data_IF_068983399696
#
_entry.id   IF_068983399696
#
_cell.length_a   1.000
_cell.length_b   1.000
_cell.length_c   1.000
_cell.angle_alpha   90.00
_cell.angle_beta   90.00
_cell.angle_gamma   90.00
#
_symmetry.space_group_name_H-M   'P 1'
#
loop_
_entity.id
_entity.type
_entity.pdbx_description
1 polymer ?
#
# COMPACT_ATOMS: atom_id res chain seq x y z
N UNK A 1 15.77 -17.04 -21.74
CA UNK A 1 16.21 -17.16 -21.05
C UNK A 1 16.63 -17.35 -20.89
N UNK A 2 16.06 -17.26 -21.53
CA UNK A 2 16.67 -17.36 -20.19
C UNK A 2 16.36 -16.65 -20.41
N UNK A 3 16.23 -17.39 -20.26
CA UNK A 3 16.85 -16.75 -19.63
C UNK A 3 16.65 -16.62 -19.28
N UNK A 4 16.66 -16.78 -19.34
CA UNK A 4 16.77 -16.50 -19.07
C UNK A 4 16.40 -15.99 -19.03
N UNK A 5 16.79 -16.12 -19.00
CA UNK A 5 17.48 -16.13 -18.05
C UNK A 5 17.18 -15.30 -17.92
N UNK A 6 17.10 -15.36 -18.93
CA UNK A 6 17.11 -14.64 -17.87
C UNK A 6 17.00 -14.27 -18.00
N UNK A 7 17.02 -14.36 -17.55
CA UNK A 7 17.03 -13.92 -17.23
C UNK A 7 17.13 -13.19 -16.60
N UNK A 8 16.91 -13.07 -17.02
CA UNK A 8 17.31 -13.07 -16.35
C UNK A 8 17.19 -12.23 -16.17
N UNK A 9 17.00 -12.04 -16.26
CA UNK A 9 17.01 -11.68 -15.19
C UNK A 9 16.74 -10.80 -15.46
N UNK A 10 17.01 -11.32 -15.07
CA UNK A 10 17.04 -10.07 -14.39
C UNK A 10 16.62 -9.60 -14.30
N UNK A 11 16.87 -9.68 -14.08
CA UNK A 11 16.38 -9.02 -13.05
C UNK A 11 15.93 -9.09 -13.27
N UNK A 12 15.16 -9.86 -13.66
CA UNK A 12 14.93 -9.63 -13.59
C UNK A 12 14.05 -9.64 -12.96
N UNK A 13 13.32 -10.02 -13.30
CA UNK A 13 12.65 -9.24 -12.63
C UNK A 13 12.07 -9.71 -11.65
N UNK A 14 11.90 -9.87 -10.87
CA UNK A 14 11.55 -10.31 -10.19
C UNK A 14 10.44 -9.64 -9.81
N UNK A 15 9.59 -10.65 -10.38
CA UNK A 15 8.04 -10.29 -10.10
C UNK A 15 8.30 -10.60 -8.27
N UNK A 16 8.05 -9.63 -8.10
CA UNK A 16 7.41 -9.92 -6.55
C UNK A 16 6.06 -10.78 -7.35
N UNK A 17 5.97 -11.58 -6.16
CA UNK A 17 5.17 -12.95 -6.39
C UNK A 17 4.33 -12.59 -5.61
N UNK A 18 3.28 -12.25 -6.37
CA UNK A 18 2.32 -11.29 -5.81
C UNK A 18 1.08 -13.09 -5.38
N UNK A 19 1.61 -14.15 -5.89
CA UNK A 19 0.89 -15.63 -5.60
C UNK A 19 1.17 -15.83 -3.79
N UNK A 20 2.54 -14.62 -3.61
CA UNK A 20 3.04 -15.62 -1.92
C UNK A 20 2.49 -14.93 -0.93
N UNK A 21 1.57 -13.41 -1.84
CA UNK A 21 0.85 -12.40 -0.54
C UNK A 21 -0.61 -13.13 -0.36
N UNK A 22 -0.52 -13.06 0.96
CA UNK A 22 -1.62 -12.68 1.83
C UNK A 22 -2.79 -12.59 1.10
N UNK A 23 -3.74 -12.88 0.65
CA UNK A 23 -5.32 -12.17 0.19
C UNK A 23 -6.03 -11.38 1.19
N UNK A 24 -6.23 -10.14 1.13
CA UNK A 24 -7.10 -9.18 1.91
C UNK A 24 -8.35 -10.11 2.30
N UNK A 25 -9.25 -9.43 2.96
CA UNK A 25 -10.34 -10.29 3.44
C UNK A 25 -11.40 -8.79 3.57
N UNK A 26 -12.59 -9.01 3.40
CA UNK A 26 -13.69 -8.55 3.54
C UNK A 26 -14.09 -8.58 4.64
N UNK A 27 -14.74 -7.98 5.74
CA UNK A 27 -15.02 -7.89 7.34
C UNK A 27 -16.50 -7.94 6.71
N UNK A 28 -16.77 -8.64 8.02
CA UNK A 28 -19.07 -8.53 8.04
C UNK A 28 -19.15 -6.71 7.55
N UNK A 29 -18.63 -5.79 8.04
CA UNK A 29 -19.37 -4.43 7.98
C UNK A 29 -18.58 -4.30 6.60
N UNK A 30 -18.08 -4.96 6.16
CA UNK A 30 -17.83 -4.29 4.66
C UNK A 30 -16.18 -3.78 4.25
N UNK A 31 -15.46 -3.68 5.37
CA UNK A 31 -13.92 -3.03 5.51
C UNK A 31 -13.05 -4.39 4.55
N UNK A 32 -12.43 -4.04 4.01
CA UNK A 32 -11.35 -4.80 4.12
C UNK A 32 -10.31 -4.82 4.12
N UNK A 33 -9.62 -5.70 4.73
CA UNK A 33 -8.43 -6.05 5.52
C UNK A 33 -7.72 -6.88 4.68
N UNK A 34 -6.07 -5.41 5.16
CA UNK A 34 -5.16 -6.26 4.52
C UNK A 34 -3.71 -6.72 5.30
N UNK A 35 -2.53 -5.98 4.60
CA UNK A 35 -1.82 -5.81 5.85
C UNK A 35 -0.03 -5.52 4.93
N UNK A 36 0.54 -5.20 5.64
CA UNK A 36 1.97 -4.52 5.03
C UNK A 36 2.56 -5.84 4.73
N UNK A 37 2.89 -5.81 3.36
CA UNK A 37 3.24 -6.71 2.67
C UNK A 37 5.39 -6.63 2.30
N UNK A 38 6.07 -4.96 2.67
CA UNK A 38 6.66 -4.83 2.65
C UNK A 38 6.96 -3.57 2.95
N UNK A 39 8.08 -2.96 3.36
CA UNK A 39 9.07 -2.09 3.76
C UNK A 39 9.63 -1.87 3.10
N UNK A 40 9.97 -0.71 2.29
CA UNK A 40 10.79 -0.47 1.17
C UNK A 40 11.59 0.23 1.62
N UNK A 41 13.25 0.51 0.87
CA UNK A 41 14.24 1.14 1.31
C UNK A 41 13.80 2.97 1.61
N UNK A 42 12.74 3.40 1.37
CA UNK A 42 12.52 4.76 1.56
C UNK A 42 11.70 4.80 2.65
N UNK A 43 11.49 3.48 2.88
CA UNK A 43 10.21 3.40 4.62
C UNK A 43 8.71 3.48 3.92
N UNK A 44 8.69 3.43 2.52
CA UNK A 44 6.88 3.04 2.18
C UNK A 44 6.33 2.00 2.90
N UNK A 45 5.30 1.89 2.78
CA UNK A 45 4.35 0.74 3.50
C UNK A 45 3.83 0.32 2.28
N UNK A 46 4.14 -0.49 1.90
CA UNK A 46 3.60 -1.72 0.46
C UNK A 46 2.75 -2.32 0.88
N UNK A 47 1.28 -2.17 0.55
CA UNK A 47 0.42 -3.39 1.41
C UNK A 47 -0.09 -4.44 0.38
N UNK A 48 -1.00 -5.36 0.33
CA UNK A 48 -1.54 -6.58 -0.17
C UNK A 48 -3.14 -6.09 -0.68
N UNK A 49 -3.22 -5.00 -0.22
CA UNK A 49 -4.47 -4.44 -1.23
C UNK A 49 -4.29 -3.92 -2.78
N UNK A 50 -5.00 -4.63 -4.05
CA UNK A 50 -4.87 -4.23 -5.13
C UNK A 50 -5.34 -3.02 -5.56
N UNK A 51 -4.93 -2.35 -6.92
CA UNK A 51 -4.76 -1.27 -7.27
C UNK A 51 -6.58 -1.08 -7.72
N UNK A 52 -7.19 -2.32 -8.10
CA UNK A 52 -8.68 -2.08 -7.72
C UNK A 52 -9.26 -1.84 -7.14
N UNK A 53 -8.84 -1.43 -6.07
CA UNK A 53 -9.42 -0.96 -4.84
C UNK A 53 -9.07 0.82 -4.65
N UNK A 54 -8.58 1.55 -5.56
CA UNK A 54 -8.05 2.75 -5.57
C UNK A 54 -9.49 3.82 -5.54
N UNK A 55 -10.23 3.39 -6.22
CA UNK A 55 -11.75 4.28 -5.95
C UNK A 55 -12.62 4.45 -4.98
N UNK A 56 -12.30 2.97 -4.13
CA UNK A 56 -12.59 2.79 -2.74
C UNK A 56 -12.11 3.86 -1.46
N UNK A 57 -10.56 3.57 -1.75
CA UNK A 57 -9.77 4.69 -1.46
C UNK A 57 -10.28 5.98 -1.03
N UNK A 58 -10.54 6.51 -2.64
CA UNK A 58 -10.76 7.94 -2.97
C UNK A 58 -12.07 7.56 -2.25
N UNK A 59 -13.23 6.84 -1.87
CA UNK A 59 -13.94 7.37 -1.61
C UNK A 59 -14.15 7.23 -0.31
N UNK A 60 -13.94 6.39 0.44
CA UNK A 60 -13.41 6.60 1.80
C UNK A 60 -12.89 7.82 2.25
N UNK A 61 -11.48 8.28 1.59
CA UNK A 61 -10.60 9.17 2.16
C UNK A 61 -10.01 8.91 3.32
N UNK A 62 -9.54 7.67 3.50
CA UNK A 62 -9.07 6.88 4.63
C UNK A 62 -8.53 5.79 4.69
N UNK A 63 -7.47 5.29 5.15
CA UNK A 63 -7.13 4.15 5.62
C UNK A 63 -6.72 3.94 6.29
N UNK A 64 -6.71 2.70 7.84
CA UNK A 64 -6.42 2.39 8.69
C UNK A 64 -4.72 1.68 8.64
N UNK A 65 -4.18 2.44 9.41
CA UNK A 65 -2.65 1.14 9.37
C UNK A 65 -2.44 1.01 10.90
N UNK A 66 -2.76 -0.38 11.97
CA UNK A 66 -2.72 -0.81 12.68
C UNK A 66 -3.81 0.20 13.44
N UNK A 67 -2.99 1.39 14.08
CA UNK A 67 -4.20 1.74 14.80
C UNK A 67 -4.42 3.69 15.03
N UNK A 68 -3.47 3.61 13.23
CA UNK A 68 -3.08 4.89 13.70
C UNK A 68 -4.32 5.34 11.74
N UNK A 69 -4.95 6.15 11.84
CA UNK A 69 -5.45 6.76 10.30
C UNK A 69 -4.77 7.35 9.35
N UNK A 70 -4.63 7.24 8.48
CA UNK A 70 -3.85 7.84 7.42
C UNK A 70 -4.93 8.56 6.61
N UNK A 71 -5.53 9.78 6.76
CA UNK A 71 -6.77 10.66 6.05
C UNK A 71 -6.35 11.75 4.86
N UNK A 72 -5.30 11.32 4.23
CA UNK A 72 -4.87 12.03 3.27
C UNK A 72 -4.61 11.41 2.13
N UNK A 73 -5.24 11.15 0.88
CA UNK A 73 -5.23 9.82 -0.33
C UNK A 73 -4.91 11.10 -1.46
N UNK A 74 -3.80 10.53 -1.92
CA UNK A 74 -3.24 11.80 -3.55
C UNK A 74 -2.71 10.62 -4.73
N UNK A 75 -2.39 11.12 -5.51
CA UNK A 75 -2.13 10.13 -6.73
C UNK A 75 -1.01 9.88 -7.45
N UNK A 76 -0.20 11.14 -6.38
CA UNK A 76 1.44 11.15 -6.45
C UNK A 76 1.74 11.99 -5.33
N UNK A 77 2.98 11.82 -5.27
CA UNK A 77 3.63 12.83 -3.97
C UNK A 77 3.69 14.15 -4.06
N UNK A 78 3.85 14.37 -4.98
CA UNK A 78 3.74 16.10 -5.10
C UNK A 78 2.23 16.48 -4.99
N UNK A 79 1.36 15.97 -4.96
CA UNK A 79 0.27 16.54 -4.30
C UNK A 79 0.12 17.07 -2.88
N UNK A 80 0.83 16.62 -2.44
CA UNK A 80 0.99 16.93 -0.27
C UNK A 80 2.33 17.47 0.01
N UNK A 81 2.18 18.39 0.75
CA UNK A 81 3.46 18.91 1.62
C UNK A 81 4.45 18.14 1.96
N UNK A 82 5.29 18.28 2.28
CA UNK A 82 6.92 17.27 2.51
C UNK A 82 6.34 17.12 4.03
N UNK A 83 6.21 15.96 4.22
CA UNK A 83 6.18 15.46 6.11
C UNK A 83 4.72 15.20 5.67
N UNK A 84 3.87 15.19 5.13
CA UNK A 84 2.63 14.70 4.72
C UNK A 84 2.90 13.20 4.77
N UNK A 85 1.67 12.40 5.64
CA UNK A 85 1.80 10.99 5.86
C UNK A 85 -0.09 11.02 4.40
N UNK A 86 0.57 10.54 3.07
CA UNK A 86 -0.11 9.87 2.60
C UNK A 86 -0.74 8.08 1.86
N UNK A 87 -1.33 8.09 1.78
CA UNK A 87 -2.04 6.54 1.11
C UNK A 87 -2.23 7.16 -0.11
N UNK A 88 -2.18 6.12 -0.94
CA UNK A 88 -1.70 6.28 -3.10
C UNK A 88 -1.36 4.38 -3.28
N UNK A 89 -1.46 4.67 -4.59
CA UNK A 89 -1.42 3.83 -5.41
C UNK A 89 0.46 3.82 -6.09
N UNK A 90 0.65 2.76 -5.66
CA UNK A 90 2.26 2.81 -5.63
C UNK A 90 2.86 1.85 -6.79
N UNK A 91 3.93 2.06 -7.00
CA UNK A 91 4.37 1.74 -9.02
C UNK A 91 3.94 -0.11 -8.46
N UNK A 92 3.89 -0.70 -7.59
CA UNK A 92 3.41 -2.16 -7.88
C UNK A 92 2.02 -2.32 -8.41
N UNK A 93 1.70 -1.59 -8.53
CA UNK A 93 -0.44 -1.84 -8.89
C UNK A 93 -0.78 -2.55 -7.20
N UNK A 94 -0.38 -1.86 -6.13
CA UNK A 94 -0.82 -2.17 -4.48
C UNK A 94 -1.13 -0.77 -4.21
N UNK A 95 -1.54 -0.52 -3.26
CA UNK A 95 -2.08 0.80 -2.26
C UNK A 95 -0.74 1.21 -1.28
N UNK A 96 -0.29 1.78 -1.11
CA UNK A 96 0.74 2.13 -0.33
C UNK A 96 0.69 3.36 0.61
N UNK A 97 0.96 3.22 1.90
CA UNK A 97 1.63 4.58 2.39
C UNK A 97 2.94 4.80 2.66
N UNK A 98 2.64 6.42 2.85
CA UNK A 98 3.97 7.09 2.53
C UNK A 98 4.75 8.28 3.20
N UNK A 99 5.50 8.64 3.35
CA UNK A 99 5.53 10.34 3.93
C UNK A 99 6.62 10.86 3.29
N UNK A 100 5.81 12.23 2.75
CA UNK A 100 5.86 12.70 1.37
C UNK A 100 7.99 13.11 1.92
N UNK A 101 8.79 12.99 1.40
CA UNK A 101 10.23 13.29 1.85
C UNK A 101 10.49 12.56 3.31
N UNK A 102 10.18 11.40 3.86
CA UNK A 102 10.21 10.85 4.77
C UNK A 102 10.12 9.58 4.93
N UNK A 103 9.48 8.95 6.19
CA UNK A 103 9.49 7.28 6.11
C UNK A 103 8.24 7.02 7.05
N UNK A 104 7.38 6.64 6.20
CA UNK A 104 6.04 6.20 6.81
C UNK A 104 6.19 5.06 7.76
N UNK A 105 7.27 3.89 7.67
CA UNK A 105 7.74 3.14 9.05
C UNK A 105 8.00 3.97 10.29
N UNK A 106 8.79 5.00 10.18
CA UNK A 106 8.83 5.18 11.17
C UNK A 106 7.95 6.46 11.99
N UNK A 107 7.34 6.94 11.14
CA UNK A 107 6.25 8.09 11.51
C UNK A 107 5.13 6.92 12.33
N UNK A 108 4.73 6.12 11.27
CA UNK A 108 3.66 4.85 11.92
C UNK A 108 4.32 4.10 13.10
N UNK A 109 5.87 3.87 12.82
CA UNK A 109 5.72 2.31 13.91
C UNK A 109 5.54 0.88 13.46
N UNK A 110 5.25 1.03 11.90
CA UNK A 110 4.94 -0.05 11.38
C UNK A 110 5.86 -0.87 10.39
N UNK A 111 5.70 -1.84 10.19
CA UNK A 111 6.36 -2.92 9.17
C UNK A 111 5.49 -4.13 8.73
N UNK A 112 6.24 -4.93 8.09
CA UNK A 112 5.60 -5.82 7.52
C UNK A 112 4.57 -6.87 8.70
N UNK A 113 3.43 -6.92 7.70
CA UNK A 113 2.42 -7.79 8.93
C UNK A 113 1.51 -7.05 10.14
N UNK A 114 2.24 -5.24 9.41
CA UNK A 114 0.61 -4.49 10.18
C UNK A 114 -0.53 -4.52 9.51
N UNK A 115 -1.85 -4.56 10.36
CA UNK A 115 -2.83 -4.95 9.81
C UNK A 115 -3.26 -3.44 9.20
N UNK A 116 -3.56 -3.64 7.70
CA UNK A 116 -4.23 -2.61 7.30
C UNK A 116 -6.04 -2.16 6.30
N UNK A 117 -6.49 -1.34 7.20
CA UNK A 117 -7.93 -1.83 6.88
C UNK A 117 -8.57 -0.20 6.07
N UNK A 118 -9.54 -0.76 5.24
CA UNK A 118 -9.71 -0.38 4.01
C UNK A 118 -10.94 -0.08 4.47
N UNK A 119 -11.72 1.05 4.96
CA UNK A 119 -13.08 1.55 5.57
C UNK A 119 -13.77 1.32 4.37
N UNK A 120 -15.29 1.04 4.62
CA UNK A 120 -16.49 1.23 4.01
C UNK A 120 -16.34 2.94 3.52
N UNK A 121 -16.48 2.49 1.92
CA UNK A 121 -16.56 4.02 1.64
C UNK A 121 -18.16 5.15 1.72
N UNK A 122 -18.19 5.71 1.98
CA UNK A 122 -19.47 6.86 2.49
C UNK A 122 -20.38 7.12 1.20
N UNK A 123 -21.72 6.53 1.22
CA UNK A 123 -22.39 6.66 0.30
C UNK A 123 -22.63 8.29 0.06
N UNK A 124 -22.61 8.11 -1.31
CA UNK A 124 -23.09 9.47 -1.86
C UNK A 124 -22.16 11.14 -1.23
#
# INVERSE_FOLDING_TARGET
EGDAFGDSDAGRRVEPVLLEWPEPKTRDDGAIEGEVIHVDAFGNLVTNLPASLLPRLLAAGAIRVGERTVSRVVRTYGEAPRGSLVALLGSQEVLEVAVVEGRASDRLGAGVGTPVTLPVGRPG
#
